data_IF_585490449467
#
_entry.id   IF_585490449467
#
_cell.length_a   1.000
_cell.length_b   1.000
_cell.length_c   1.000
_cell.angle_alpha   90.00
_cell.angle_beta   90.00
_cell.angle_gamma   90.00
#
_symmetry.space_group_name_H-M   'P 1'
#
loop_
_entity.id
_entity.type
_entity.pdbx_description
1 polymer ?
#
# COMPACT_ATOMS: atom_id res chain seq x y z
N UNK A 1 -15.54 -2.09 65.32
CA UNK A 1 -16.04 -1.53 67.10
C UNK A 1 -14.97 -2.02 67.93
N UNK A 2 -13.97 -1.00 68.45
CA UNK A 2 -13.10 -1.63 69.26
C UNK A 2 -11.61 -2.30 68.96
N UNK A 3 -10.66 -1.74 69.02
CA UNK A 3 -9.19 -0.89 70.12
C UNK A 3 -7.87 -1.27 69.53
N UNK A 4 -7.30 -0.19 69.49
CA UNK A 4 -6.08 -0.15 70.48
C UNK A 4 -5.23 -0.94 70.74
N UNK A 5 -3.92 -1.21 70.19
CA UNK A 5 -2.86 -0.80 70.64
C UNK A 5 -1.70 -1.78 71.69
N UNK A 6 -0.04 -1.55 71.15
CA UNK A 6 1.05 -2.22 72.37
C UNK A 6 1.30 -3.59 71.79
N UNK A 7 2.97 -3.86 71.97
CA UNK A 7 3.62 -2.74 72.99
C UNK A 7 4.76 -2.54 72.31
N UNK A 8 5.83 -1.83 72.16
CA UNK A 8 6.78 -1.12 71.88
C UNK A 8 8.04 -1.83 72.25
N UNK A 9 8.89 -2.11 72.11
CA UNK A 9 10.75 -2.23 72.44
C UNK A 9 11.85 -1.68 71.67
N UNK A 10 12.27 -0.66 72.12
CA UNK A 10 13.31 -0.34 71.20
C UNK A 10 14.45 -0.51 71.70
N UNK A 11 15.61 -0.86 71.13
CA UNK A 11 17.35 -1.12 71.21
C UNK A 11 17.95 -0.26 70.13
N UNK A 12 18.71 1.05 70.75
CA UNK A 12 19.33 2.22 70.36
C UNK A 12 21.05 1.36 69.64
N UNK A 13 21.42 1.64 68.48
CA UNK A 13 22.53 1.50 68.02
C UNK A 13 23.39 2.64 67.41
N UNK A 14 24.07 3.45 67.88
CA UNK A 14 25.14 4.64 67.01
C UNK A 14 26.15 4.26 67.87
N UNK A 15 27.33 4.56 66.35
CA UNK A 15 27.76 5.20 65.59
C UNK A 15 28.09 4.21 64.18
N UNK A 16 28.54 4.60 63.17
CA UNK A 16 29.15 5.46 62.32
C UNK A 16 28.99 6.28 61.26
N UNK A 17 29.05 7.39 61.05
CA UNK A 17 28.51 8.04 59.73
C UNK A 17 30.40 8.58 59.23
N UNK A 18 30.79 8.41 57.79
CA UNK A 18 31.67 9.40 57.38
C UNK A 18 31.21 9.57 55.99
N UNK A 19 30.98 11.19 56.02
CA UNK A 19 29.78 11.54 54.65
C UNK A 19 31.27 12.16 53.43
N UNK A 20 30.24 11.49 52.00
CA UNK A 20 30.96 11.76 50.76
C UNK A 20 29.86 12.78 50.58
N UNK A 21 30.18 13.57 49.81
CA UNK A 21 29.44 14.67 49.79
C UNK A 21 28.39 14.50 48.11
N UNK A 22 27.39 14.55 47.90
CA UNK A 22 26.41 15.77 46.92
C UNK A 22 25.22 15.80 47.71
N UNK A 23 24.93 17.25 48.21
CA UNK A 23 23.68 17.88 48.10
C UNK A 23 22.84 17.77 46.97
N UNK A 24 21.95 17.25 46.94
CA UNK A 24 20.40 17.88 47.59
C UNK A 24 20.25 18.62 46.22
N UNK A 25 18.64 18.43 45.98
CA UNK A 25 17.22 18.22 46.74
C UNK A 25 16.56 17.41 45.99
N UNK A 26 15.19 16.76 46.40
CA UNK A 26 14.78 15.98 46.09
C UNK A 26 13.16 16.79 46.17
N UNK A 27 12.80 17.69 45.07
CA UNK A 27 11.77 18.64 45.25
C UNK A 27 11.06 17.74 43.60
N UNK A 28 9.35 17.28 43.95
CA UNK A 28 8.86 16.58 43.06
C UNK A 28 8.32 17.89 41.76
N UNK A 29 8.48 17.21 40.44
CA UNK A 29 8.03 18.11 39.56
C UNK A 29 6.99 16.69 38.70
N UNK A 30 6.28 16.83 38.05
CA UNK A 30 5.09 16.87 37.08
C UNK A 30 5.95 16.80 35.71
N UNK A 31 6.85 15.74 35.07
CA UNK A 31 7.93 16.16 33.80
C UNK A 31 6.92 15.58 32.98
N UNK A 32 6.20 16.14 32.10
CA UNK A 32 5.65 15.62 30.59
C UNK A 32 7.12 15.60 29.41
N UNK A 33 7.64 14.94 29.72
CA UNK A 33 8.90 14.29 29.00
C UNK A 33 8.15 13.76 27.56
N UNK A 34 7.70 14.79 27.09
CA UNK A 34 7.98 14.21 25.51
C UNK A 34 9.24 13.50 24.91
N UNK A 35 9.19 12.71 24.50
CA UNK A 35 9.84 11.63 23.73
C UNK A 35 10.27 12.46 22.58
N UNK A 36 11.07 14.04 22.49
CA UNK A 36 11.47 14.15 21.54
C UNK A 36 12.18 12.95 20.63
N UNK A 37 11.63 12.72 19.10
CA UNK A 37 11.71 12.39 18.21
C UNK A 37 13.62 12.39 17.89
N UNK A 38 14.15 11.55 17.93
CA UNK A 38 15.75 11.72 17.67
C UNK A 38 15.65 11.38 16.45
N UNK A 39 15.73 12.54 15.83
CA UNK A 39 16.35 12.96 14.02
C UNK A 39 17.51 12.22 14.07
N UNK A 40 17.59 10.94 14.13
CA UNK A 40 19.17 10.15 13.74
C UNK A 40 19.50 10.36 12.72
N UNK A 41 20.72 11.10 12.28
CA UNK A 41 21.45 11.19 10.63
C UNK A 41 21.28 9.78 9.88
N UNK A 42 21.06 9.67 9.10
CA UNK A 42 21.22 8.53 8.10
C UNK A 42 22.41 8.11 8.02
N UNK A 43 22.68 6.56 8.39
CA UNK A 43 24.16 6.38 7.76
C UNK A 43 24.46 6.75 6.17
N UNK A 44 25.80 7.04 5.76
CA UNK A 44 26.08 7.35 4.24
C UNK A 44 25.62 6.24 3.22
N UNK A 45 25.55 5.09 3.42
CA UNK A 45 24.49 4.06 2.85
C UNK A 45 23.72 3.54 3.34
N UNK A 46 22.59 3.53 2.38
CA UNK A 46 20.95 3.01 2.90
C UNK A 46 20.92 1.79 1.96
N UNK A 47 21.32 0.85 2.46
CA UNK A 47 21.63 -0.45 1.48
C UNK A 47 20.83 -1.70 2.56
N UNK A 48 20.05 -1.99 2.12
CA UNK A 48 19.32 -3.61 2.66
C UNK A 48 19.01 -4.68 1.79
N UNK A 49 19.30 -5.57 2.06
CA UNK A 49 19.68 -7.13 1.27
C UNK A 49 18.44 -8.00 2.24
N UNK A 50 17.45 -8.27 1.30
CA UNK A 50 16.46 -9.57 1.46
C UNK A 50 16.57 -10.40 0.49
N UNK A 51 16.60 -11.52 1.11
CA UNK A 51 16.41 -12.86 0.78
C UNK A 51 14.60 -13.03 0.52
N UNK A 52 14.72 -13.08 -1.26
CA UNK A 52 12.90 -13.76 -1.89
C UNK A 52 13.08 -15.14 -1.84
N UNK A 53 11.91 -15.77 -1.56
CA UNK A 53 11.27 -17.36 -1.08
C UNK A 53 11.69 -18.08 -2.65
N UNK A 54 11.97 -17.57 -3.77
CA UNK A 54 12.41 -18.03 -5.08
C UNK A 54 12.36 -16.93 -5.71
N UNK A 55 12.79 -18.07 -7.25
CA UNK A 55 13.02 -17.17 -8.79
C UNK A 55 11.40 -16.50 -9.13
N UNK A 56 11.31 -15.37 -9.44
CA UNK A 56 10.58 -13.99 -10.06
C UNK A 56 9.92 -15.23 -11.22
N UNK A 57 8.57 -15.38 -11.21
CA UNK A 57 7.48 -15.79 -12.70
C UNK A 57 7.71 -14.71 -13.17
N UNK A 58 7.20 -14.35 -12.98
CA UNK A 58 7.32 -12.58 -13.72
C UNK A 58 6.93 -10.96 -12.91
N UNK A 59 7.35 -10.15 -14.11
CA UNK A 59 6.75 -8.83 -13.53
C UNK A 59 6.02 -7.95 -14.16
N UNK A 60 4.37 -8.94 -14.63
CA UNK A 60 3.15 -8.80 -15.91
C UNK A 60 2.45 -8.68 -14.38
N UNK A 61 1.84 -8.30 -13.62
CA UNK A 61 0.76 -8.09 -12.85
C UNK A 61 -0.50 -8.78 -13.06
N UNK A 62 -0.81 -9.00 -14.57
CA UNK A 62 -2.05 -9.46 -15.21
C UNK A 62 -1.92 -10.64 -15.02
N UNK A 63 -0.96 -11.29 -15.16
CA UNK A 63 -0.68 -13.35 -15.33
C UNK A 63 0.38 -13.36 -14.05
N UNK A 64 0.69 -12.65 -13.01
CA UNK A 64 1.65 -12.57 -12.43
C UNK A 64 0.74 -13.48 -10.61
N UNK A 65 0.94 -14.49 -10.11
CA UNK A 65 0.08 -15.07 -8.91
C UNK A 65 0.93 -15.68 -8.11
N UNK A 66 2.32 -15.64 -7.53
CA UNK A 66 3.06 -16.46 -6.69
C UNK A 66 3.75 -15.28 -5.80
N UNK A 67 3.74 -15.44 -4.71
CA UNK A 67 4.36 -14.58 -3.68
C UNK A 67 5.87 -13.65 -4.00
N UNK A 68 6.56 -14.40 -4.69
CA UNK A 68 8.09 -13.90 -4.88
C UNK A 68 7.88 -13.40 -5.79
N UNK A 69 7.15 -13.03 -6.70
CA UNK A 69 7.06 -12.18 -7.80
C UNK A 69 5.84 -10.88 -7.16
N UNK A 70 5.34 -11.15 -6.65
CA UNK A 70 4.32 -10.02 -6.05
C UNK A 70 4.52 -9.37 -5.11
N UNK A 71 5.48 -9.37 -4.20
CA UNK A 71 6.45 -8.73 -3.41
C UNK A 71 6.98 -8.36 -4.13
N UNK A 72 8.13 -8.20 -5.18
CA UNK A 72 8.78 -7.29 -5.70
C UNK A 72 7.50 -6.45 -6.35
N UNK A 73 6.60 -6.77 -7.23
CA UNK A 73 5.52 -5.32 -7.63
C UNK A 73 5.13 -5.04 -6.40
N UNK A 74 4.93 -5.23 -5.58
CA UNK A 74 4.10 -4.38 -4.47
C UNK A 74 5.15 -3.65 -3.82
N UNK A 75 6.26 -3.19 -3.95
CA UNK A 75 7.32 -2.62 -3.25
C UNK A 75 8.22 -1.57 -4.83
N UNK A 76 7.96 -1.99 -5.91
CA UNK A 76 8.30 -1.43 -7.41
C UNK A 76 7.40 -0.30 -7.57
N UNK A 77 6.14 -0.62 -7.70
CA UNK A 77 4.78 -0.39 -8.41
C UNK A 77 3.82 0.39 -6.87
N UNK A 78 3.29 1.56 -7.79
CA UNK A 78 2.34 1.79 -6.76
C UNK A 78 0.72 2.01 -7.47
N UNK A 79 -0.23 1.69 -6.49
CA UNK A 79 -1.11 1.47 -7.00
C UNK A 79 -2.32 2.73 -6.76
N UNK A 80 -3.68 3.20 -6.93
CA UNK A 80 -4.33 4.37 -5.85
C UNK A 80 -4.70 4.30 -5.04
N UNK A 81 -4.76 2.77 -3.88
CA UNK A 81 -3.80 3.09 -2.59
C UNK A 81 -3.08 2.21 -2.32
N UNK A 82 -1.94 1.93 -1.53
CA UNK A 82 -1.60 1.22 -0.99
C UNK A 82 -1.32 0.63 0.77
N UNK A 83 -0.67 -0.08 0.84
CA UNK A 83 -0.53 -0.69 2.24
C UNK A 83 0.17 0.40 3.06
N UNK A 84 0.01 1.26 4.30
CA UNK A 84 0.57 2.07 4.97
C UNK A 84 1.22 1.26 6.26
N UNK A 85 1.93 2.05 6.91
CA UNK A 85 2.63 1.67 8.00
C UNK A 85 1.86 0.97 9.42
N UNK A 86 0.94 0.82 9.27
CA UNK A 86 -0.46 0.58 10.64
C UNK A 86 -0.42 -1.14 9.92
N UNK A 87 -0.46 -1.63 7.98
CA UNK A 87 -1.27 -2.44 7.68
C UNK A 87 -2.45 -1.81 6.81
N UNK A 88 -2.93 -0.39 6.90
CA UNK A 88 -4.67 -0.56 6.40
C UNK A 88 -4.60 0.20 5.18
N UNK A 89 -4.86 0.28 4.65
CA UNK A 89 -4.79 1.31 3.33
C UNK A 89 -5.05 2.38 2.70
N UNK A 90 -3.91 3.36 2.23
CA UNK A 90 -3.99 4.34 2.23
C UNK A 90 -4.02 4.75 0.91
N UNK A 91 -3.73 6.37 0.62
CA UNK A 91 -4.05 6.58 -0.79
C UNK A 91 -2.19 6.67 -1.50
N UNK A 92 -2.41 5.71 -2.48
CA UNK A 92 -1.02 5.93 -3.11
C UNK A 92 -0.98 6.77 -4.51
N UNK A 93 -0.76 6.45 -5.53
CA UNK A 93 -0.97 7.49 -6.99
C UNK A 93 -2.02 8.13 -6.72
N UNK A 94 -3.05 8.42 -6.19
CA UNK A 94 -4.34 8.64 -5.96
C UNK A 94 -4.15 10.15 -5.32
N UNK A 95 -4.35 11.55 -6.00
CA UNK A 95 -4.21 12.47 -5.21
C UNK A 95 -4.77 13.17 -4.15
N UNK A 96 -5.93 12.48 -4.09
CA UNK A 96 -7.45 12.32 -3.13
C UNK A 96 -8.51 11.31 -2.94
N UNK A 97 -9.11 11.59 -2.02
CA UNK A 97 -9.89 10.49 -2.19
C UNK A 97 -10.83 10.37 -3.36
N UNK A 98 -11.96 9.35 -3.66
CA UNK A 98 -12.26 9.37 -4.91
C UNK A 98 -13.57 10.23 -4.70
N UNK A 99 -14.14 10.82 -5.98
CA UNK A 99 -15.76 11.68 -5.79
C UNK A 99 -16.65 10.06 -6.36
N UNK A 100 -17.16 9.54 -5.14
CA UNK A 100 -18.11 8.71 -5.49
C UNK A 100 -20.04 8.87 -5.81
N UNK A 101 -20.50 8.13 -6.33
CA UNK A 101 -21.74 8.13 -6.45
C UNK A 101 -22.96 8.04 -5.27
N UNK A 102 -24.14 8.88 -5.40
CA UNK A 102 -25.07 8.43 -4.29
C UNK A 102 -25.31 7.01 -4.50
N UNK A 103 -25.38 5.80 -5.40
CA UNK A 103 -25.57 4.85 -5.63
C UNK A 103 -24.37 3.95 -4.56
N UNK A 104 -23.17 4.64 -4.86
CA UNK A 104 -21.87 3.51 -4.37
C UNK A 104 -21.76 2.75 -5.66
N UNK A 105 -21.81 3.21 -6.89
CA UNK A 105 -21.50 2.61 -8.23
C UNK A 105 -20.30 3.05 -8.99
N UNK A 106 -20.42 4.14 -8.94
CA UNK A 106 -19.18 5.07 -9.81
C UNK A 106 -17.98 5.63 -9.10
N UNK A 107 -16.53 5.19 -8.63
CA UNK A 107 -16.12 6.25 -8.24
C UNK A 107 -14.96 6.66 -9.21
N UNK A 108 -14.80 8.18 -9.14
CA UNK A 108 -14.01 9.20 -9.97
C UNK A 108 -12.28 9.33 -8.96
N UNK A 109 -11.23 8.80 -9.84
CA UNK A 109 -10.12 9.10 -9.12
C UNK A 109 -9.71 10.13 -9.50
N UNK A 110 -8.63 11.18 -9.45
CA UNK A 110 -7.71 11.87 -9.94
C UNK A 110 -6.39 11.03 -9.16
N UNK A 111 -5.54 11.06 -10.37
CA UNK A 111 -4.33 10.48 -9.83
C UNK A 111 -2.91 11.70 -9.90
N UNK A 112 -2.22 11.68 -9.28
CA UNK A 112 -1.13 13.01 -8.73
C UNK A 112 -0.33 13.17 -10.48
N UNK A 113 -0.12 14.81 -10.21
CA UNK A 113 0.28 15.56 -11.28
C UNK A 113 1.93 14.96 -11.28
N UNK A 114 3.01 14.64 -10.39
CA UNK A 114 4.11 14.07 -10.50
C UNK A 114 4.20 12.59 -10.71
N UNK A 115 2.79 11.60 -10.71
CA UNK A 115 3.24 10.19 -10.77
C UNK A 115 3.73 10.12 -12.55
N UNK A 116 4.87 9.49 -12.48
CA UNK A 116 6.27 9.03 -13.14
C UNK A 116 6.15 7.90 -13.35
N UNK A 117 6.39 6.78 -14.79
CA UNK A 117 6.72 5.89 -14.73
C UNK A 117 8.76 5.60 -14.08
N UNK A 118 9.44 4.54 -14.58
CA UNK A 118 10.78 4.98 -14.13
C UNK A 118 11.60 5.38 -15.29
N UNK A 119 10.40 5.08 -16.32
CA UNK A 119 11.20 5.63 -18.05
C UNK A 119 11.22 7.13 -18.16
N UNK A 120 10.15 7.96 -17.33
CA UNK A 120 10.19 9.52 -17.67
C UNK A 120 8.76 9.60 -17.98
N UNK A 121 7.89 8.58 -18.26
CA UNK A 121 6.54 9.03 -19.12
C UNK A 121 5.96 9.31 -17.60
N UNK A 122 4.29 10.40 -18.13
CA UNK A 122 3.68 9.98 -17.17
C UNK A 122 2.76 8.83 -16.59
N UNK A 123 2.39 8.74 -15.69
CA UNK A 123 1.14 7.68 -15.31
C UNK A 123 0.11 8.48 -15.62
N UNK A 124 -0.73 7.77 -16.27
CA UNK A 124 -1.87 7.93 -17.04
C UNK A 124 -3.04 7.34 -16.72
N UNK A 125 -4.37 7.55 -16.69
CA UNK A 125 -5.79 6.80 -16.40
C UNK A 125 -5.46 5.62 -17.65
N UNK A 126 -5.15 5.76 -19.09
CA UNK A 126 -5.11 5.00 -19.80
C UNK A 126 -4.13 3.87 -19.17
N UNK A 127 -3.30 3.68 -18.37
CA UNK A 127 -2.71 2.71 -17.87
C UNK A 127 -3.51 1.51 -16.96
N UNK A 128 -4.02 2.72 -16.07
CA UNK A 128 -4.98 1.14 -15.42
C UNK A 128 -6.82 0.35 -16.46
N UNK A 129 -6.81 1.44 -17.50
CA UNK A 129 -7.60 0.75 -18.19
C UNK A 129 -7.09 0.04 -19.28
N UNK A 130 -5.77 -0.11 -19.61
CA UNK A 130 -4.92 -0.70 -20.73
C UNK A 130 -5.18 -2.41 -19.93
N UNK A 131 -4.48 -2.21 -18.39
CA UNK A 131 -4.04 -3.06 -17.68
C UNK A 131 -5.45 -3.95 -17.14
N UNK A 132 -6.76 -3.52 -16.95
CA UNK A 132 -7.65 -4.01 -16.14
C UNK A 132 -8.51 -4.69 -17.57
N UNK A 133 -8.40 -4.21 -18.35
CA UNK A 133 -8.81 -4.67 -20.17
C UNK A 133 -8.05 -5.79 -20.30
N UNK A 134 -6.16 -5.61 -19.84
CA UNK A 134 -5.84 -7.42 -20.40
C UNK A 134 -5.43 -8.20 -18.86
N UNK A 135 -6.48 -7.91 -18.11
CA UNK A 135 -6.75 -8.84 -16.86
C UNK A 135 -8.09 -9.69 -17.45
N UNK A 136 -9.10 -9.02 -17.74
CA UNK A 136 -10.49 -9.76 -18.14
C UNK A 136 -10.65 -10.26 -19.59
N UNK A 137 -9.80 -10.37 -20.08
CA UNK A 137 -9.47 -10.22 -21.66
C UNK A 137 -8.97 -12.20 -21.20
N UNK A 138 -9.76 -12.94 -22.09
CA UNK A 138 -10.27 -14.78 -21.85
C UNK A 138 -9.27 -14.92 -22.49
N UNK A 139 -8.67 -14.41 -23.54
CA UNK A 139 -7.16 -14.67 -24.25
C UNK A 139 -5.69 -14.46 -23.06
N UNK A 140 -6.42 -13.90 -22.31
CA UNK A 140 -4.89 -13.34 -21.14
C UNK A 140 -4.93 -14.61 -20.07
N UNK A 141 -6.14 -15.43 -20.03
CA UNK A 141 -6.31 -16.59 -19.52
C UNK A 141 -5.32 -16.46 -17.62
N UNK A 142 -5.94 -14.50 -17.20
CA UNK A 142 -5.16 -14.48 -15.43
C UNK A 142 -5.93 -15.22 -14.76
N UNK A 143 -5.11 -15.43 -13.35
CA UNK A 143 -4.90 -16.00 -12.34
C UNK A 143 -6.06 -14.71 -11.53
N UNK A 144 -5.23 -13.79 -11.84
CA UNK A 144 -6.26 -12.78 -11.32
C UNK A 144 -7.65 -12.08 -11.26
N UNK A 145 -8.10 -12.42 -12.53
CA UNK A 145 -9.81 -12.32 -13.21
C UNK A 145 -10.88 -12.06 -11.82
N UNK A 146 -10.82 -12.84 -11.27
CA UNK A 146 -11.71 -12.94 -10.20
C UNK A 146 -11.63 -12.11 -9.23
N UNK A 147 -10.67 -10.97 -9.10
CA UNK A 147 -10.56 -9.77 -8.13
C UNK A 147 -11.26 -8.91 -8.83
N UNK A 148 -11.24 -8.59 -10.09
CA UNK A 148 -11.70 -7.80 -10.91
C UNK A 148 -13.33 -7.80 -11.18
N UNK A 149 -13.74 -9.00 -10.73
CA UNK A 149 -15.21 -8.75 -11.04
C UNK A 149 -16.34 -8.34 -10.14
N UNK A 150 -15.79 -7.22 -9.12
CA UNK A 150 -16.99 -6.24 -8.99
C UNK A 150 -16.50 -5.17 -9.77
N UNK A 151 -15.89 -5.01 -11.41
CA UNK A 151 -16.14 -4.00 -12.21
C UNK A 151 -17.23 -4.34 -13.14
N UNK A 152 -18.29 -3.42 -13.27
CA UNK A 152 -19.44 -3.55 -14.55
C UNK A 152 -18.98 -4.14 -15.58
N UNK A 153 -19.18 -5.43 -16.39
CA UNK A 153 -19.08 -6.24 -17.02
C UNK A 153 -17.92 -7.01 -17.02
N UNK A 154 -17.19 -7.09 -15.70
CA UNK A 154 -15.97 -7.86 -16.17
C UNK A 154 -16.11 -9.32 -16.09
N UNK A 155 -17.61 -10.50 -15.40
CA UNK A 155 -17.74 -11.81 -15.75
C UNK A 155 -17.98 -11.98 -17.14
N UNK A 156 -18.91 -11.59 -17.69
CA UNK A 156 -19.45 -10.84 -18.79
C UNK A 156 -18.42 -11.19 -19.94
N UNK A 157 -16.76 -10.41 -20.15
CA UNK A 157 -16.34 -10.07 -20.54
C UNK A 157 -15.25 -11.64 -20.15
N UNK A 158 -15.23 -11.93 -19.18
CA UNK A 158 -14.36 -13.42 -18.91
C UNK A 158 -14.80 -14.34 -19.57
N UNK A 159 -16.48 -14.40 -19.78
CA UNK A 159 -17.15 -15.40 -20.45
C UNK A 159 -17.16 -15.30 -21.88
N UNK A 160 -16.61 -14.28 -22.27
CA UNK A 160 -16.43 -14.21 -24.05
C UNK A 160 -18.24 -13.69 -24.82
N UNK A 161 -19.31 -12.92 -23.69
CA UNK A 161 -20.13 -12.18 -23.90
C UNK A 161 -20.08 -10.71 -23.88
N UNK A 162 -19.14 -10.11 -23.93
CA UNK A 162 -18.99 -8.90 -24.39
C UNK A 162 -17.41 -8.18 -24.58
N UNK A 163 -17.24 -7.33 -25.60
CA UNK A 163 -15.58 -7.04 -25.84
C UNK A 163 -15.10 -6.41 -24.31
N UNK A 164 -13.62 -6.50 -24.15
CA UNK A 164 -13.22 -6.28 -22.79
C UNK A 164 -13.12 -4.30 -23.09
N UNK A 165 -13.27 -3.70 -24.12
CA UNK A 165 -13.65 -2.36 -23.89
C UNK A 165 -15.12 -1.74 -23.71
N UNK A 166 -15.87 -2.61 -23.14
CA UNK A 166 -17.11 -2.74 -22.08
C UNK A 166 -17.06 -2.84 -20.52
N UNK A 167 -15.87 -2.85 -20.36
CA UNK A 167 -15.25 -2.94 -18.76
C UNK A 167 -15.53 -1.76 -18.27
N UNK A 168 -16.19 -1.59 -16.81
CA UNK A 168 -16.23 -0.61 -15.54
C UNK A 168 -15.26 0.00 -15.73
N UNK A 169 -13.78 0.42 -16.58
CA UNK A 169 -13.27 1.39 -16.12
C UNK A 169 -12.77 2.40 -17.62
N UNK A 170 -13.20 3.67 -17.34
CA UNK A 170 -13.13 4.91 -18.34
C UNK A 170 -11.61 5.99 -18.07
N UNK A 171 -11.30 6.04 -18.72
CA UNK A 171 -10.02 7.51 -18.74
C UNK A 171 -10.92 8.55 -18.80
N UNK A 172 -11.41 9.38 -18.18
CA UNK A 172 -12.14 10.53 -18.23
C UNK A 172 -11.29 11.34 -19.04
N UNK A 173 -10.11 11.65 -18.77
CA UNK A 173 -9.12 12.40 -19.52
C UNK A 173 -7.48 11.47 -18.69
N UNK A 174 -6.41 12.74 -19.22
CA UNK A 174 -5.07 11.71 -18.66
C UNK A 174 -5.15 11.20 -17.49
N UNK A 175 -5.87 12.09 -16.47
CA UNK A 175 -5.34 12.28 -15.21
C UNK A 175 -6.73 11.60 -14.02
N UNK A 176 -7.35 11.59 -14.95
CA UNK A 176 -8.95 11.24 -14.08
C UNK A 176 -9.82 9.66 -14.95
N UNK A 177 -9.45 8.99 -14.00
CA UNK A 177 -9.95 7.76 -14.30
C UNK A 177 -11.14 7.09 -13.52
N UNK A 178 -12.14 6.76 -13.93
CA UNK A 178 -13.57 6.22 -13.33
C UNK A 178 -13.66 4.53 -13.51
N UNK A 179 -14.31 4.35 -12.74
CA UNK A 179 -14.78 2.85 -12.21
C UNK A 179 -16.37 2.45 -12.20
N UNK A 180 -16.77 2.00 -12.88
CA UNK A 180 -18.57 1.50 -12.46
C UNK A 180 -18.57 0.08 -12.49
N UNK A 181 -18.98 0.13 -10.67
CA UNK A 181 -19.26 -1.40 -10.47
C UNK A 181 -20.87 -1.90 -10.75
N UNK A 182 -20.76 -3.18 -11.16
CA UNK A 182 -21.75 -3.64 -10.80
C UNK A 182 -22.45 -4.09 -10.01
N UNK A 183 -22.13 -3.57 -8.62
CA UNK A 183 -22.80 -4.30 -7.23
C UNK A 183 -22.38 -3.28 -6.33
N UNK A 184 -22.63 -2.61 -5.60
CA UNK A 184 -21.87 -2.08 -4.57
C UNK A 184 -21.11 -2.46 -3.81
N UNK A 185 -19.65 -2.51 -3.85
CA UNK A 185 -18.36 -3.57 -3.11
C UNK A 185 -17.83 -2.97 -2.43
N UNK A 186 -17.91 -2.60 -0.69
CA UNK A 186 -18.00 -1.75 0.39
C UNK A 186 -16.25 -2.00 0.47
N UNK A 187 -15.38 -2.95 -0.12
CA UNK A 187 -14.14 -3.22 -0.17
C UNK A 187 -13.45 -2.84 -1.53
N UNK A 188 -14.16 -2.01 -2.26
CA UNK A 188 -13.63 -2.07 -3.64
C UNK A 188 -12.46 -1.01 -3.24
N UNK A 189 -12.21 -0.47 -2.51
CA UNK A 189 -11.00 0.93 -2.69
C UNK A 189 -9.78 -0.35 -1.67
N UNK A 190 -9.92 -1.24 -0.81
CA UNK A 190 -8.88 -2.25 -0.98
C UNK A 190 -8.46 -3.00 -1.64
N UNK A 191 -9.01 -3.26 -2.70
CA UNK A 191 -8.75 -4.20 -3.66
C UNK A 191 -7.56 -3.11 -4.90
N UNK A 192 -7.78 -1.54 -4.70
CA UNK A 192 -7.26 -0.86 -5.41
C UNK A 192 -5.72 -0.44 -4.94
N UNK A 193 -5.39 -1.27 -3.85
CA UNK A 193 -4.04 -1.30 -2.97
C UNK A 193 -3.24 -2.77 -3.10
N UNK A 194 -3.85 -3.54 -4.08
CA UNK A 194 -3.53 -4.45 -4.27
C UNK A 194 -3.19 -5.40 -5.81
N UNK A 195 -1.94 -5.73 -6.13
CA UNK A 195 -0.83 -6.07 -7.28
C UNK A 195 -2.14 -6.49 -8.19
N UNK A 196 -2.74 -6.94 -8.19
CA UNK A 196 -3.79 -7.34 -9.18
C UNK A 196 -5.07 -5.72 -9.35
N UNK A 197 -4.11 -4.58 -9.36
CA UNK A 197 -4.48 -3.37 -9.14
C UNK A 197 -3.73 -2.78 -9.33
N UNK A 198 -2.65 -2.48 -9.79
CA UNK A 198 -1.40 -2.01 -9.79
C UNK A 198 -1.61 -1.34 -11.50
N UNK A 199 -1.00 -0.25 -12.07
CA UNK A 199 -1.22 -0.14 -13.62
C UNK A 199 -0.27 -0.79 -14.02
N UNK A 200 -0.20 -0.89 -15.50
CA UNK A 200 0.73 -0.88 -16.57
C UNK A 200 1.32 0.18 -17.47
N UNK A 201 2.23 0.72 -17.74
CA UNK A 201 2.44 1.74 -18.59
C UNK A 201 2.15 0.79 -20.10
N UNK A 202 0.73 1.59 -20.17
CA UNK A 202 0.01 1.04 -21.70
C UNK A 202 1.16 1.01 -23.01
N UNK A 203 1.75 2.03 -22.88
CA UNK A 203 2.71 1.65 -24.17
C UNK A 203 3.74 0.85 -24.18
N UNK A 204 4.74 1.07 -23.10
CA UNK A 204 5.49 -0.37 -22.98
C UNK A 204 4.90 -1.69 -23.15
N UNK A 205 3.71 -1.54 -22.26
CA UNK A 205 3.19 -3.06 -21.98
C UNK A 205 2.71 -3.49 -23.29
N UNK A 206 2.15 -2.71 -24.26
CA UNK A 206 1.53 -2.90 -24.97
C UNK A 206 2.58 -2.83 -26.75
N UNK A 207 3.71 -2.92 -26.85
CA UNK A 207 4.61 -2.74 -27.62
C UNK A 207 5.21 -3.97 -27.06
N UNK A 208 5.66 -4.53 -25.94
CA UNK A 208 6.41 -5.45 -25.73
C UNK A 208 5.13 -6.98 -25.52
N UNK A 209 3.87 -7.08 -25.40
CA UNK A 209 3.46 -7.53 -25.43
C UNK A 209 3.78 -9.09 -24.55
N UNK A 210 3.63 -10.39 -24.97
CA UNK A 210 3.97 -11.21 -23.94
C UNK A 210 5.41 -11.10 -23.38
N UNK A 211 6.62 -10.38 -24.11
CA UNK A 211 7.99 -10.11 -23.38
C UNK A 211 7.46 -9.10 -22.00
N UNK A 212 6.52 -8.39 -21.84
CA UNK A 212 6.29 -7.74 -20.64
C UNK A 212 6.95 -8.38 -19.28
N UNK A 213 7.68 -7.82 -18.21
CA UNK A 213 7.99 -8.09 -16.93
C UNK A 213 8.64 -9.61 -17.23
N UNK A 214 9.13 -9.91 -18.03
CA UNK A 214 9.75 -11.35 -18.56
C UNK A 214 11.69 -11.07 -17.94
N UNK A 215 11.75 -9.68 -17.71
CA UNK A 215 13.17 -9.45 -17.35
C UNK A 215 13.18 -8.15 -16.69
N UNK A 216 14.11 -7.71 -16.26
CA UNK A 216 13.73 -6.22 -15.99
C UNK A 216 14.69 -5.39 -17.19
N UNK A 217 14.81 -5.51 -18.42
CA UNK A 217 14.51 -4.16 -19.55
C UNK A 217 13.42 -4.57 -19.79
N UNK A 218 12.72 -5.71 -19.95
CA UNK A 218 11.23 -5.35 -20.29
C UNK A 218 9.87 -5.09 -19.08
N UNK A 219 10.54 -4.31 -18.50
CA UNK A 219 9.67 -3.55 -17.27
C UNK A 219 10.36 -2.31 -17.46
N UNK A 220 8.64 -1.56 -16.30
CA UNK A 220 8.46 -0.28 -16.18
C UNK A 220 7.77 -0.52 -14.96
N UNK A 221 8.14 0.96 -14.07
CA UNK A 221 7.63 0.50 -12.49
C UNK A 221 7.36 2.85 -12.28
N UNK A 222 6.54 2.35 -11.12
CA UNK A 222 6.24 3.87 -10.56
C UNK A 222 5.91 4.16 -9.42
#
# INVERSE_FOLDING_TARGET
MLKDKWVITTTLAISLVLAGCSTGDAANTESSEGAAASSATPAAEQVITITNTGELASLDNAISADNSSLVVLENANEGLYRVGDDGAFELGIAAEEPVVSEDGLEYTFKIREDANWSNGDPVTAQDFVYTYQKIVDPATASPNINKLYPLKNAEAINNGELDKAELGVEAIDEKNVKFTLGNPTAYFKDLLGTSSYLPQNHQVASELGSAYGTNSENTVYN
#
